data_IF_958579724629
#
_entry.id   IF_958579724629
#
_cell.length_a   1.000
_cell.length_b   1.000
_cell.length_c   1.000
_cell.angle_alpha   90.00
_cell.angle_beta   90.00
_cell.angle_gamma   90.00
#
_symmetry.space_group_name_H-M   'P 1'
#
loop_
_entity.id
_entity.type
_entity.pdbx_description
1 polymer ?
#
# COMPACT_ATOMS: atom_id res chain seq x y z
N UNK A 1 -11.68 -31.74 27.25
CA UNK A 1 -12.81 -30.59 26.63
C UNK A 1 -11.63 -29.26 26.62
N UNK A 2 -11.62 -28.98 24.82
CA UNK A 2 -10.70 -28.14 24.65
C UNK A 2 -11.25 -26.89 24.26
N UNK A 3 -11.39 -26.01 25.00
CA UNK A 3 -12.47 -24.55 24.46
C UNK A 3 -11.83 -23.83 23.27
N UNK A 4 -12.68 -24.22 22.58
CA UNK A 4 -13.20 -22.83 21.51
C UNK A 4 -11.83 -22.97 20.28
N UNK A 5 -12.57 -23.21 19.49
CA UNK A 5 -11.79 -23.16 17.99
C UNK A 5 -12.50 -21.06 17.88
N UNK A 6 -12.76 -20.33 18.82
CA UNK A 6 -13.89 -19.62 18.20
C UNK A 6 -13.19 -18.40 18.84
N UNK A 7 -13.17 -17.46 17.89
CA UNK A 7 -13.63 -15.91 17.97
C UNK A 7 -12.16 -14.86 17.43
N UNK A 8 -12.00 -15.47 16.19
CA UNK A 8 -11.17 -14.46 15.67
C UNK A 8 -11.73 -13.69 14.66
N UNK A 9 -13.26 -14.14 13.99
CA UNK A 9 -14.15 -14.24 13.24
C UNK A 9 -14.90 -12.71 14.00
N UNK A 10 -14.68 -11.62 13.00
CA UNK A 10 -15.69 -10.30 13.39
C UNK A 10 -14.42 -9.91 14.16
N UNK A 11 -13.11 -9.56 14.69
CA UNK A 11 -12.87 -8.49 15.32
C UNK A 11 -11.81 -7.67 14.37
N UNK A 12 -11.83 -6.18 14.56
CA UNK A 12 -10.98 -5.12 13.92
C UNK A 12 -9.65 -5.28 13.49
N UNK A 13 -9.08 -5.00 12.06
CA UNK A 13 -7.76 -5.39 11.61
C UNK A 13 -6.79 -4.96 12.87
N UNK A 14 -7.12 -3.57 13.84
CA UNK A 14 -6.48 -3.52 14.64
C UNK A 14 -6.31 -4.29 15.91
N UNK A 15 -6.79 -5.03 15.53
CA UNK A 15 -7.31 -5.92 16.89
C UNK A 15 -6.55 -7.40 16.95
N UNK A 16 -7.09 -7.87 15.45
CA UNK A 16 -6.32 -8.86 15.11
C UNK A 16 -5.00 -8.80 14.69
N UNK A 17 -4.05 -7.48 14.27
CA UNK A 17 -3.04 -7.21 14.39
C UNK A 17 -2.12 -7.03 15.89
N UNK A 18 -3.08 -6.84 16.93
CA UNK A 18 -2.42 -6.67 18.36
C UNK A 18 -2.31 -8.66 19.01
N UNK A 19 -2.95 -9.22 18.39
CA UNK A 19 -2.73 -10.60 18.45
C UNK A 19 -1.53 -10.96 17.66
N UNK A 20 -1.92 -10.89 16.47
CA UNK A 20 -0.86 -11.98 15.51
C UNK A 20 0.79 -11.68 15.97
N UNK A 21 1.03 -10.35 16.20
CA UNK A 21 2.62 -9.58 16.32
C UNK A 21 2.47 -10.05 18.14
N UNK A 22 1.54 -10.27 19.14
CA UNK A 22 1.89 -10.45 20.45
C UNK A 22 3.09 -11.84 21.31
N UNK A 23 4.34 -11.15 21.14
CA UNK A 23 5.60 -12.04 21.72
C UNK A 23 5.36 -12.19 23.10
N UNK A 24 4.69 -11.70 23.97
CA UNK A 24 4.51 -11.81 25.24
C UNK A 24 4.36 -13.21 26.15
N UNK A 25 3.68 -13.79 25.18
CA UNK A 25 3.02 -15.48 25.30
C UNK A 25 1.87 -14.98 25.98
N UNK A 26 0.84 -14.25 25.90
CA UNK A 26 -0.45 -14.15 26.07
C UNK A 26 -1.27 -15.48 25.08
N UNK A 27 -0.85 -15.34 23.82
CA UNK A 27 -1.96 -15.85 22.92
C UNK A 27 -0.71 -16.86 22.19
N UNK A 28 -1.28 -18.66 22.21
CA UNK A 28 -0.73 -19.09 21.55
C UNK A 28 -0.73 -19.14 20.40
N UNK A 29 0.48 -19.70 19.72
CA UNK A 29 0.54 -19.87 18.52
C UNK A 29 -0.13 -19.91 17.68
N UNK A 30 -1.08 -20.76 17.95
CA UNK A 30 -2.27 -21.07 17.40
C UNK A 30 -3.41 -19.55 16.65
N UNK A 31 -3.58 -19.47 18.00
CA UNK A 31 -4.14 -17.76 18.29
C UNK A 31 -3.60 -16.87 17.13
N UNK A 32 -2.16 -16.69 17.83
CA UNK A 32 -1.60 -15.75 16.47
C UNK A 32 -1.60 -15.61 15.16
N UNK A 33 -1.66 -17.22 14.66
CA UNK A 33 -2.03 -17.60 13.69
C UNK A 33 -3.26 -17.34 12.75
N UNK A 34 -3.78 -17.90 13.36
CA UNK A 34 -5.53 -17.50 13.24
C UNK A 34 -5.88 -15.87 13.21
N UNK A 35 -4.87 -15.14 14.27
CA UNK A 35 -5.39 -14.00 14.13
C UNK A 35 -4.43 -13.41 12.47
N UNK A 36 -3.45 -13.60 12.13
CA UNK A 36 -2.80 -13.12 11.09
C UNK A 36 -3.67 -13.39 9.75
N UNK A 37 -4.45 -15.07 9.56
CA UNK A 37 -5.24 -15.24 8.63
C UNK A 37 -6.50 -14.93 8.77
N UNK A 38 -6.62 -14.09 9.82
CA UNK A 38 -8.59 -13.59 9.48
C UNK A 38 -8.16 -12.18 9.25
N UNK A 39 -6.97 -11.56 9.28
CA UNK A 39 -6.53 -10.15 8.76
C UNK A 39 -6.04 -10.20 7.51
N UNK A 40 -5.47 -11.43 6.93
CA UNK A 40 -5.05 -11.52 5.94
C UNK A 40 -6.44 -11.16 4.73
N UNK A 41 -7.43 -12.57 5.42
CA UNK A 41 -8.85 -12.53 4.25
C UNK A 41 -9.26 -11.07 4.20
N UNK A 42 -9.50 -10.36 5.38
CA UNK A 42 -10.39 -9.40 5.83
C UNK A 42 -9.94 -8.58 4.45
N UNK A 43 -8.12 -8.01 4.52
CA UNK A 43 -7.66 -7.63 3.48
C UNK A 43 -7.71 -7.83 2.14
N UNK A 44 -7.54 -9.03 1.66
CA UNK A 44 -8.19 -9.75 0.52
C UNK A 44 -9.58 -9.68 -0.13
N UNK A 45 -10.56 -9.39 0.54
CA UNK A 45 -12.10 -9.25 0.37
C UNK A 45 -11.96 -7.72 0.29
N UNK A 46 -11.22 -7.35 1.04
CA UNK A 46 -11.36 -5.58 0.58
C UNK A 46 -10.66 -5.30 -0.60
N UNK A 47 -9.12 -5.94 -0.89
CA UNK A 47 -8.96 -5.68 -2.12
C UNK A 47 -9.33 -5.81 -3.06
N UNK A 48 -10.30 -7.14 -3.33
CA UNK A 48 -11.51 -7.60 -4.48
C UNK A 48 -12.64 -6.52 -4.45
N UNK A 49 -12.95 -5.83 -3.38
CA UNK A 49 -14.18 -4.57 -3.56
C UNK A 49 -13.56 -3.35 -4.10
N UNK A 50 -12.25 -2.75 -3.85
CA UNK A 50 -11.72 -1.36 -4.04
C UNK A 50 -11.45 -1.55 -5.68
N UNK A 51 -11.01 -3.15 -6.12
CA UNK A 51 -10.75 -3.05 -7.63
C UNK A 51 -12.19 -2.99 -8.42
N UNK A 52 -13.16 -3.75 -7.98
CA UNK A 52 -14.79 -3.80 -8.37
C UNK A 52 -15.34 -2.26 -8.17
N UNK A 53 -15.01 -1.53 -7.28
CA UNK A 53 -15.09 -0.07 -7.04
C UNK A 53 -14.41 0.48 -8.14
N UNK A 54 -13.21 0.52 -8.84
CA UNK A 54 -12.36 1.14 -9.97
C UNK A 54 -12.47 1.23 -11.02
N UNK A 55 -13.58 -0.12 -11.52
CA UNK A 55 -14.00 -0.44 -13.01
C UNK A 55 -14.66 0.60 -13.57
N UNK A 56 -15.81 0.80 -12.62
CA UNK A 56 -16.78 2.07 -13.30
C UNK A 56 -15.96 3.63 -14.03
N UNK A 57 -15.23 4.05 -13.02
CA UNK A 57 -14.10 5.11 -13.01
C UNK A 57 -13.60 4.83 -14.55
N UNK A 58 -12.85 3.33 -14.89
CA UNK A 58 -12.19 3.57 -16.11
C UNK A 58 -13.08 3.07 -17.09
N UNK A 59 -14.47 2.50 -17.04
CA UNK A 59 -14.96 2.52 -18.10
C UNK A 59 -15.95 3.58 -18.35
N UNK A 60 -16.15 4.99 -17.80
CA UNK A 60 -16.61 6.06 -17.68
C UNK A 60 -15.71 7.10 -18.52
N UNK A 61 -14.19 7.10 -17.80
CA UNK A 61 -13.68 8.01 -18.39
C UNK A 61 -12.15 7.61 -18.66
N UNK A 62 -11.87 6.33 -18.32
CA UNK A 62 -10.36 5.92 -18.70
C UNK A 62 -9.18 6.53 -18.00
N UNK A 63 -9.92 6.68 -16.47
CA UNK A 63 -9.33 6.99 -15.28
C UNK A 63 -9.39 6.18 -14.27
N UNK A 64 -8.23 5.77 -13.28
CA UNK A 64 -8.69 5.08 -12.15
C UNK A 64 -8.26 5.85 -11.21
N UNK A 65 -8.56 6.94 -10.57
CA UNK A 65 -7.85 7.61 -9.87
C UNK A 65 -9.19 7.24 -8.76
N UNK A 66 -10.08 7.16 -8.76
CA UNK A 66 -11.14 7.06 -7.63
C UNK A 66 -10.62 5.27 -6.84
N UNK A 67 -9.97 4.67 -7.76
CA UNK A 67 -9.81 3.46 -7.43
C UNK A 67 -8.12 3.34 -6.42
N UNK A 68 -7.39 4.41 -7.32
CA UNK A 68 -5.63 4.89 -6.34
C UNK A 68 -6.67 5.30 -5.01
N UNK A 69 -7.10 6.72 -4.97
CA UNK A 69 -7.78 6.87 -3.81
C UNK A 69 -8.36 5.83 -2.90
N UNK A 70 -9.30 5.06 -3.40
CA UNK A 70 -9.55 3.74 -2.41
C UNK A 70 -8.45 3.09 -2.31
N UNK A 71 -7.27 2.61 -2.99
CA UNK A 71 -6.10 2.31 -2.27
C UNK A 71 -5.49 2.52 -0.84
N UNK A 72 -4.97 4.07 -0.40
CA UNK A 72 -4.75 4.97 -0.04
C UNK A 72 -5.27 5.17 1.42
N UNK A 73 -6.60 5.49 1.01
CA UNK A 73 -7.17 5.98 2.61
C UNK A 73 -7.16 4.63 3.47
N UNK A 74 -7.27 3.28 3.05
CA UNK A 74 -7.13 2.04 4.04
C UNK A 74 -5.32 1.98 4.02
N UNK A 75 -4.78 1.94 3.29
CA UNK A 75 -3.43 1.85 4.00
C UNK A 75 -3.11 2.60 4.91
N UNK A 76 -3.21 3.80 4.64
CA UNK A 76 -3.07 5.12 5.89
C UNK A 76 -3.56 4.67 7.59
N UNK A 77 -5.17 3.71 7.48
CA UNK A 77 -5.10 3.12 8.44
C UNK A 77 -4.84 1.81 8.93
N UNK A 78 -3.63 1.15 8.15
CA UNK A 78 -3.10 0.16 8.64
C UNK A 78 -2.42 0.38 10.01
N UNK A 79 -1.90 -0.65 11.10
CA UNK A 79 -1.32 -0.43 11.50
C UNK A 79 0.54 -0.62 11.31
N UNK A 80 1.04 -0.09 11.92
CA UNK A 80 2.66 0.24 11.15
C UNK A 80 3.36 -0.72 11.26
N UNK A 81 3.04 -2.20 11.88
CA UNK A 81 3.71 -3.21 11.46
C UNK A 81 3.43 -3.90 9.97
N UNK A 82 1.90 -3.20 9.61
CA UNK A 82 1.35 -4.06 8.61
C UNK A 82 1.66 -2.89 7.41
N UNK A 83 1.75 -1.42 7.43
CA UNK A 83 2.35 -0.33 6.67
C UNK A 83 3.73 -0.76 6.26
N UNK A 84 4.36 -1.19 7.20
CA UNK A 84 6.04 -2.15 7.04
C UNK A 84 6.54 -2.87 5.72
N UNK A 85 5.64 -3.43 5.30
CA UNK A 85 5.48 -4.85 4.33
C UNK A 85 5.11 -4.15 3.08
N UNK A 86 4.93 -3.10 3.19
CA UNK A 86 5.15 -2.40 1.76
C UNK A 86 6.04 -1.38 1.82
N UNK A 87 6.37 -0.95 0.38
CA UNK A 87 7.46 -0.23 0.26
C UNK A 87 7.34 0.94 0.71
N UNK A 88 8.36 1.82 1.56
CA UNK A 88 8.36 3.18 1.75
C UNK A 88 7.75 4.30 1.13
N UNK A 89 7.98 3.74 -0.44
CA UNK A 89 7.42 4.50 -1.10
C UNK A 89 5.69 4.51 -1.65
N UNK A 90 5.21 3.33 -0.62
CA UNK A 90 4.03 2.98 -1.72
C UNK A 90 2.89 3.88 -1.26
N UNK A 91 2.29 4.73 -0.18
CA UNK A 91 1.93 6.05 0.06
C UNK A 91 2.14 7.13 -1.07
N UNK A 92 3.15 7.66 -1.18
CA UNK A 92 3.92 8.39 -2.26
C UNK A 92 3.43 8.47 -3.71
N UNK A 93 3.87 6.68 -4.01
CA UNK A 93 3.58 6.61 -5.23
C UNK A 93 1.70 6.73 -5.59
N UNK A 94 0.82 6.27 -4.57
CA UNK A 94 -0.34 6.28 -4.89
C UNK A 94 -1.05 7.78 -4.96
N UNK A 95 -0.14 8.49 -4.15
CA UNK A 95 -0.71 9.93 -4.18
C UNK A 95 -0.30 10.78 -5.10
N UNK A 96 0.79 9.86 -5.89
CA UNK A 96 1.16 10.62 -7.27
C UNK A 96 0.83 10.67 -8.52
N UNK A 97 0.00 9.01 -8.33
CA UNK A 97 -0.66 8.48 -9.45
C UNK A 97 -2.24 9.33 -9.38
N UNK A 98 -2.59 9.18 -7.85
CA UNK A 98 -3.63 10.19 -8.16
C UNK A 98 -3.56 12.01 -8.49
N UNK A 99 -2.59 12.39 -8.61
CA UNK A 99 -2.37 13.34 -8.67
C UNK A 99 -1.90 13.69 -10.67
N UNK A 100 -1.59 12.86 -10.57
CA UNK A 100 -1.18 12.64 -12.52
C UNK A 100 -2.39 12.94 -13.29
N UNK A 101 -3.49 12.01 -12.41
CA UNK A 101 -4.87 12.08 -12.65
C UNK A 101 -4.58 11.71 -14.56
N UNK A 102 -4.01 10.46 -14.57
CA UNK A 102 -3.60 9.83 -16.09
C UNK A 102 -5.15 9.07 -16.65
N UNK A 103 -5.09 9.29 -18.07
CA UNK A 103 -5.97 8.94 -18.86
C UNK A 103 -5.39 7.46 -19.74
N UNK A 104 -5.92 6.55 -19.01
CA UNK A 104 -5.23 4.83 -19.66
C UNK A 104 -6.13 5.21 -21.08
N UNK A 105 -7.19 5.87 -21.62
CA UNK A 105 -7.20 5.89 -22.88
C UNK A 105 -6.86 6.75 -23.84
N UNK A 106 -6.30 7.48 -23.76
CA UNK A 106 -6.03 8.64 -24.44
C UNK A 106 -4.12 8.75 -24.04
N UNK A 107 -3.99 8.13 -23.45
CA UNK A 107 -2.43 7.64 -22.73
C UNK A 107 -1.57 9.30 -22.36
N UNK A 108 -2.53 10.15 -22.07
CA UNK A 108 -1.83 11.29 -21.19
C UNK A 108 -1.82 11.73 -19.71
N UNK A 109 -1.78 12.22 -18.95
CA UNK A 109 -1.80 13.22 -17.82
C UNK A 109 -2.99 13.46 -18.14
N UNK A 110 -3.89 13.90 -17.07
CA UNK A 110 -5.04 15.44 -17.19
C UNK A 110 -4.78 16.17 -15.73
N UNK A 111 -3.87 15.68 -15.02
CA UNK A 111 -3.44 16.37 -13.65
C UNK A 111 -3.12 17.75 -14.00
N UNK A 112 -3.39 18.59 -12.46
CA UNK A 112 -2.75 20.00 -13.01
C UNK A 112 -1.29 19.59 -12.47
N UNK A 113 -0.61 20.62 -13.53
CA UNK A 113 0.80 20.71 -13.18
C UNK A 113 2.17 19.63 -13.29
N UNK A 114 1.07 18.32 -13.14
CA UNK A 114 1.64 17.18 -13.07
C UNK A 114 2.40 16.49 -14.50
N UNK A 115 3.43 16.47 -14.87
CA UNK A 115 3.63 15.32 -15.86
C UNK A 115 4.39 14.08 -15.49
N UNK A 116 4.15 13.17 -16.59
CA UNK A 116 5.01 11.47 -16.05
C UNK A 116 6.74 12.02 -15.74
N UNK A 117 7.52 13.15 -16.52
CA UNK A 117 8.69 13.48 -16.37
C UNK A 117 8.94 13.92 -14.91
N UNK A 118 8.34 15.14 -14.44
CA UNK A 118 8.11 14.88 -13.27
C UNK A 118 7.64 14.21 -11.98
N UNK A 119 7.14 13.43 -12.64
CA UNK A 119 6.77 11.99 -11.38
C UNK A 119 8.49 11.49 -11.17
N UNK A 120 8.90 10.88 -12.84
CA UNK A 120 10.37 10.25 -12.50
C UNK A 120 11.14 10.75 -11.94
N UNK A 121 11.04 12.47 -12.09
CA UNK A 121 12.15 12.84 -11.00
C UNK A 121 12.02 13.07 -9.56
N UNK A 122 10.47 13.07 -9.12
CA UNK A 122 10.04 12.66 -7.99
C UNK A 122 10.40 11.25 -7.59
N UNK A 123 10.67 10.28 -8.23
CA UNK A 123 10.29 9.21 -8.02
C UNK A 123 12.11 8.43 -7.87
N UNK A 124 12.90 9.33 -8.28
CA UNK A 124 14.15 8.85 -8.64
C UNK A 124 14.69 9.54 -7.33
N UNK A 125 14.26 10.74 -6.66
CA UNK A 125 14.35 11.88 -5.51
C UNK A 125 13.82 10.78 -4.48
N UNK A 126 13.10 9.67 -4.12
CA UNK A 126 12.51 8.91 -3.17
C UNK A 126 12.69 7.74 -3.45
N UNK A 127 13.64 7.23 -4.17
CA UNK A 127 14.44 5.94 -4.58
C UNK A 127 15.42 5.61 -3.64
N UNK A 128 16.15 4.63 -3.18
CA UNK A 128 17.22 4.42 -2.68
C UNK A 128 18.64 4.83 -3.60
N UNK A 129 18.49 5.71 -4.78
CA UNK A 129 19.70 5.97 -5.61
C UNK A 129 19.59 7.34 -5.10
N UNK A 130 18.75 8.15 -4.54
CA UNK A 130 18.46 9.87 -4.46
C UNK A 130 19.64 10.06 -3.69
N UNK A 131 20.39 9.22 -2.46
CA UNK A 131 21.23 10.18 -2.20
C UNK A 131 22.67 10.22 -2.55
N UNK A 132 23.42 9.37 -4.07
CA UNK A 132 24.65 8.52 -4.98
C UNK A 132 24.98 9.66 -6.02
N UNK A 133 24.57 10.63 -6.00
CA UNK A 133 24.48 12.03 -6.60
C UNK A 133 25.64 13.55 -6.49
N UNK A 134 26.30 13.03 -5.32
CA UNK A 134 27.54 14.12 -4.84
C UNK A 134 28.52 13.30 -4.21
N UNK A 135 28.91 12.51 -5.17
CA UNK A 135 30.52 11.74 -4.68
C UNK A 135 31.01 10.97 -6.02
N UNK A 136 31.73 12.13 -6.74
CA UNK A 136 32.74 11.52 -8.03
C UNK A 136 34.17 11.14 -6.89
N UNK A 137 34.39 10.04 -6.74
CA UNK A 137 35.51 10.59 -6.42
C UNK A 137 36.45 9.81 -8.12
N UNK A 138 37.57 11.19 -8.30
CA UNK A 138 38.04 11.08 -9.35
C UNK A 138 38.97 9.78 -9.06
N UNK A 139 39.18 8.20 -9.62
CA UNK A 139 39.74 7.88 -9.73
C UNK A 139 40.93 7.95 -10.95
N UNK A 140 42.01 8.90 -11.02
CA UNK A 140 43.42 9.15 -12.01
C UNK A 140 43.67 8.30 -11.56
N UNK A 141 43.90 7.19 -12.39
CA UNK A 141 45.27 5.95 -12.14
C UNK A 141 45.69 5.77 -13.88
N UNK A 142 47.14 5.63 -14.14
CA UNK A 142 47.88 5.76 -15.74
C UNK A 142 47.85 4.88 -16.23
#
# INVERSE_FOLDING_TARGET
MAKAATRSRGRSRDQLGLIAYDDSGTFTVNERRAAWSDAYDQEEAWRRQVIAQGEPEYQAAGKQNDFFAALLKPYQGLPAIEQAQYPSSYASQLQAWIRLDFNFRTHRPEGAGVSRASLSEQWLAQGPHGEQASGTPALDVP
#
